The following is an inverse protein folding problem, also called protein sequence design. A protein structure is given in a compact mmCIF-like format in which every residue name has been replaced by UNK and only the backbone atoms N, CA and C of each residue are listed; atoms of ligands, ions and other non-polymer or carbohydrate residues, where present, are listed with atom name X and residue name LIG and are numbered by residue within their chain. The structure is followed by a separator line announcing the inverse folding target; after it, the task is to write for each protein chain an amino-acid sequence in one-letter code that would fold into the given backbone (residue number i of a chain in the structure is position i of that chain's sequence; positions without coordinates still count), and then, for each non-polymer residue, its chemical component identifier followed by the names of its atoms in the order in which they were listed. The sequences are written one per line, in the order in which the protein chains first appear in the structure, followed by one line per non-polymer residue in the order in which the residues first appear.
data_IF_806527776783
#
_entry.id   IF_806527776783
#
_cell.length_a   1.000
_cell.length_b   1.000
_cell.length_c   1.000
_cell.angle_alpha   90.00
_cell.angle_beta   90.00
_cell.angle_gamma   90.00
#
_symmetry.space_group_name_H-M   'P 1'
#
loop_
_entity.id
_entity.type
_entity.pdbx_description
1 polymer ?
#
# COMPACT_ATOMS: atom_id res chain seq x y z
N UNK A 1 6.92 20.43 -14.94
CA UNK A 1 5.62 19.07 -15.03
C UNK A 1 5.33 18.47 -13.86
N UNK A 2 4.21 17.71 -13.78
CA UNK A 2 3.77 16.96 -12.58
C UNK A 2 4.11 15.83 -12.59
N UNK A 3 4.84 15.11 -11.54
CA UNK A 3 5.00 13.99 -11.44
C UNK A 3 3.44 12.73 -10.72
N UNK A 4 3.40 11.61 -11.53
CA UNK A 4 2.26 11.24 -11.58
C UNK A 4 2.49 9.48 -11.41
N UNK A 5 2.30 9.15 -9.93
CA UNK A 5 2.48 8.50 -9.57
C UNK A 5 1.18 7.14 -9.20
N UNK A 6 1.57 6.09 -9.84
CA UNK A 6 0.09 5.03 -9.37
C UNK A 6 0.50 4.25 -8.47
N UNK A 7 -0.16 3.91 -6.89
CA UNK A 7 0.01 2.87 -6.52
C UNK A 7 -1.30 1.89 -6.39
N UNK A 8 -1.03 0.74 -6.94
CA UNK A 8 -2.13 -0.72 -6.87
C UNK A 8 -1.63 -1.07 -5.65
N UNK A 9 -3.20 -1.40 -4.81
CA UNK A 9 -3.01 -2.29 -3.45
C UNK A 9 -3.99 -2.97 -3.53
N UNK A 10 -3.99 -4.35 -2.41
CA UNK A 10 -4.93 -5.34 -3.07
C UNK A 10 -6.16 -4.92 -2.38
N UNK A 11 -6.39 -4.17 -1.56
CA UNK A 11 -7.56 -3.92 -0.86
C UNK A 11 -7.75 -2.43 -0.32
N UNK A 12 -8.75 -2.05 0.50
CA UNK A 12 -9.63 -0.85 1.29
C UNK A 12 -8.91 -0.53 2.15
N UNK A 13 -8.25 -1.77 3.44
CA UNK A 13 -7.13 -1.31 4.45
C UNK A 13 -5.67 -0.92 4.05
N UNK A 14 -5.30 -1.14 3.01
CA UNK A 14 -4.01 -1.05 2.41
C UNK A 14 -4.04 0.02 1.94
N UNK A 15 -4.73 0.86 1.27
CA UNK A 15 -5.40 2.11 0.97
C UNK A 15 -5.28 2.80 2.29
N UNK A 16 -5.88 2.20 3.33
CA UNK A 16 -5.69 3.34 4.49
C UNK A 16 -4.54 3.92 5.27
N UNK A 17 -3.99 2.55 5.38
CA UNK A 17 -2.89 2.64 6.12
C UNK A 17 -1.49 3.68 5.02
N UNK A 18 -1.87 3.35 3.73
CA UNK A 18 -0.66 4.21 2.66
C UNK A 18 -1.76 5.64 3.01
N UNK A 19 -2.45 5.85 2.54
CA UNK A 19 -3.45 7.04 2.85
C UNK A 19 -2.44 7.92 4.43
N UNK A 20 -3.09 7.11 5.41
CA UNK A 20 -2.50 7.94 6.64
C UNK A 20 -1.12 7.74 6.63
N UNK A 21 -0.18 7.18 6.15
CA UNK A 21 1.04 7.50 5.94
C UNK A 21 1.68 8.25 5.10
N UNK A 22 1.44 8.85 3.78
CA UNK A 22 1.20 9.71 3.11
C UNK A 22 0.98 11.13 4.09
N UNK A 23 -0.08 10.79 4.29
CA UNK A 23 -0.44 12.34 5.46
C UNK A 23 -0.02 12.45 6.14
N UNK A 24 0.95 11.76 6.95
CA UNK A 24 1.69 11.98 8.36
C UNK A 24 3.11 12.89 7.57
N UNK A 25 3.48 12.17 6.39
CA UNK A 25 4.55 12.43 5.87
C UNK A 25 3.50 13.91 4.98
N UNK A 26 3.11 14.62 5.09
CA UNK A 26 2.55 15.67 4.50
C UNK A 26 2.19 15.57 3.01
N UNK A 27 1.55 14.88 2.67
CA UNK A 27 1.09 15.15 1.38
C UNK A 27 -0.52 15.11 1.89
N UNK A 28 -1.22 15.92 0.65
CA UNK A 28 -2.09 16.39 0.75
C UNK A 28 -3.00 15.47 -0.06
N UNK A 29 -4.20 15.21 0.43
CA UNK A 29 -5.57 14.48 -0.17
C UNK A 29 -6.41 15.26 -1.02
N UNK A 30 -6.47 14.73 -1.86
CA UNK A 30 -6.86 15.59 -3.25
C UNK A 30 -8.50 15.35 -3.04
N UNK A 31 -9.38 14.62 -2.07
CA UNK A 31 -10.71 14.58 -2.44
C UNK A 31 -11.84 16.04 -2.47
N UNK A 32 -12.21 15.74 -3.56
CA UNK A 32 -13.32 17.08 -4.17
C UNK A 32 -14.29 17.08 -2.90
N UNK A 33 -14.86 18.76 -2.53
CA UNK A 33 -15.78 18.41 -1.65
C UNK A 33 -17.35 18.16 -2.72
N UNK A 34 -16.91 17.87 -3.46
CA UNK A 34 -18.28 17.24 -4.82
C UNK A 34 -17.85 16.86 -5.87
N UNK A 35 -18.59 15.85 -6.29
CA UNK A 35 -17.83 15.61 -7.40
C UNK A 35 -16.81 14.38 -7.83
N UNK A 36 -16.17 13.53 -8.29
CA UNK A 36 -15.05 12.66 -8.72
C UNK A 36 -13.68 13.51 -8.89
N UNK A 37 -12.76 13.29 -7.94
CA UNK A 37 -11.54 13.42 -8.32
C UNK A 37 -10.74 12.82 -9.74
N UNK A 38 -10.22 14.36 -10.33
CA UNK A 38 -9.45 13.53 -11.84
C UNK A 38 -7.77 13.49 -11.37
N UNK A 39 -7.39 12.14 -11.68
CA UNK A 39 -5.55 12.37 -11.93
C UNK A 39 -5.14 13.19 -13.17
N UNK A 40 -4.26 13.57 -13.36
CA UNK A 40 -3.17 14.95 -14.45
C UNK A 40 -3.46 14.17 -15.86
N UNK A 41 -3.72 13.08 -16.10
CA UNK A 41 -4.44 13.11 -17.28
C UNK A 41 -5.85 13.06 -17.36
N UNK A 42 -6.54 13.73 -16.34
CA UNK A 42 -8.28 14.08 -16.24
C UNK A 42 -9.15 13.21 -16.63
N UNK A 43 -8.29 11.72 -15.94
CA UNK A 43 -9.29 10.77 -16.13
C UNK A 43 -9.98 10.65 -14.52
N UNK A 44 -10.94 10.38 -14.58
CA UNK A 44 -11.64 9.84 -13.40
C UNK A 44 -11.22 8.82 -12.45
N UNK A 45 -11.14 9.25 -11.37
CA UNK A 45 -10.25 8.16 -10.74
C UNK A 45 -11.39 6.82 -10.32
N UNK A 46 -10.63 5.65 -10.13
CA UNK A 46 -12.09 4.61 -10.37
C UNK A 46 -12.61 4.77 -9.10
N UNK A 47 -13.54 3.69 -8.56
CA UNK A 47 -14.16 3.90 -7.19
C UNK A 47 -13.57 3.47 -6.07
N UNK A 48 -13.08 4.33 -4.85
CA UNK A 48 -12.13 3.94 -3.87
C UNK A 48 -10.92 4.10 -4.16
N UNK A 49 -10.60 4.82 -5.29
CA UNK A 49 -8.98 5.49 -5.05
C UNK A 49 -8.93 6.60 -4.62
N UNK A 50 -7.73 7.13 -3.99
CA UNK A 50 -7.88 8.28 -3.60
C UNK A 50 -6.68 9.12 -3.93
N UNK A 51 -6.52 10.42 -4.43
CA UNK A 51 -5.45 10.95 -4.86
C UNK A 51 -4.66 12.08 -4.11
N UNK A 52 -3.54 12.02 -3.79
CA UNK A 52 -2.78 12.94 -3.47
C UNK A 52 -1.12 13.70 -3.86
N UNK A 53 -1.59 14.86 -3.07
CA UNK A 53 -0.72 15.96 -3.73
C UNK A 53 0.74 16.13 -2.50
N UNK A 54 2.24 16.79 -3.38
CA UNK A 54 2.66 17.18 -2.75
C UNK A 54 3.66 17.70 -3.62
N UNK A 55 3.68 19.45 -3.51
CA UNK A 55 4.15 20.34 -4.31
C UNK A 55 3.95 20.08 -5.52
N UNK A 56 4.85 19.52 -6.86
CA UNK A 56 4.81 19.18 -8.26
C UNK A 56 4.29 17.48 -8.64
N UNK A 57 4.38 17.02 -7.00
CA UNK A 57 3.97 15.46 -7.33
C UNK A 57 2.55 14.95 -6.98
N UNK A 58 2.06 14.08 -7.52
CA UNK A 58 0.86 13.25 -7.85
C UNK A 58 0.88 12.10 -7.33
N UNK A 59 -0.20 11.45 -6.75
CA UNK A 59 0.32 9.98 -6.46
C UNK A 59 -1.49 9.30 -6.58
N UNK A 60 -1.69 8.51 -7.08
CA UNK A 60 -3.14 7.61 -7.14
C UNK A 60 -2.97 6.87 -6.56
N UNK A 61 -3.56 6.40 -5.23
CA UNK A 61 -3.70 4.77 -4.34
C UNK A 61 -5.18 4.38 -4.94
N UNK A 62 -5.15 3.02 -5.72
CA UNK A 62 -6.15 2.33 -6.23
C UNK A 62 -5.82 0.65 -5.35
N UNK A 63 -7.06 1.02 -4.79
CA UNK A 63 -7.52 -0.52 -3.76
C UNK A 63 -7.73 -1.35 -5.27
N UNK A 64 -7.48 -3.05 -5.37
CA UNK A 64 -7.94 -3.40 -6.64
C UNK A 64 -8.62 -4.84 -6.49
N UNK A 65 -8.64 -4.76 -5.07
CA UNK A 65 -9.70 -6.01 -4.77
C UNK A 65 -9.31 -6.75 -5.33
N UNK A 66 -7.70 -7.48 -4.62
CA UNK A 66 -7.41 -8.38 -5.08
C UNK A 66 -6.02 -8.80 -6.40
N UNK A 67 -5.27 -9.78 -5.98
CA UNK A 67 -4.18 -9.82 -6.93
C UNK A 67 -4.56 -10.05 -8.43
N UNK A 68 -5.43 -11.12 -8.81
CA UNK A 68 -6.30 -10.58 -10.21
C UNK A 68 -6.44 -9.47 -11.00
N UNK A 69 -6.50 -8.47 -9.82
CA UNK A 69 -7.11 -6.88 -10.64
C UNK A 69 -5.71 -6.54 -10.38
N UNK A 70 -5.22 -6.33 -9.25
CA UNK A 70 -3.62 -5.71 -9.83
C UNK A 70 -2.95 -5.94 -10.86
N UNK A 71 -2.81 -7.35 -11.42
CA UNK A 71 -1.91 -7.46 -12.71
C UNK A 71 -2.94 -6.98 -13.69
N UNK A 72 -3.93 -6.75 -13.79
CA UNK A 72 -4.65 -6.40 -14.65
C UNK A 72 -4.36 -4.92 -14.93
N UNK A 73 -4.89 -4.08 -13.85
CA UNK A 73 -4.52 -2.74 -13.54
C UNK A 73 -3.04 -2.54 -14.00
N UNK A 74 -1.78 -3.15 -13.34
CA UNK A 74 -0.75 -3.13 -13.48
C UNK A 74 -0.42 -2.65 -15.48
N UNK A 75 -0.65 -3.75 -15.80
CA UNK A 75 -0.38 -4.17 -17.18
C UNK A 75 -0.96 -2.82 -18.04
N UNK A 76 -2.13 -2.18 -17.86
CA UNK A 76 -2.49 -1.10 -18.17
C UNK A 76 -2.39 0.17 -18.20
N UNK A 77 -1.86 0.06 -16.60
CA UNK A 77 -1.07 1.46 -16.48
C UNK A 77 0.41 1.33 -17.05
N UNK A 78 1.32 0.58 -16.89
CA UNK A 78 2.08 0.07 -17.83
C UNK A 78 2.24 0.19 -19.46
N UNK A 79 1.36 0.24 -19.61
CA UNK A 79 1.02 0.24 -21.27
C UNK A 79 0.75 1.57 -21.77
N UNK A 80 0.06 1.99 -21.06
CA UNK A 80 -0.38 3.73 -21.38
C UNK A 80 0.49 4.66 -20.49
N UNK A 81 1.25 4.11 -19.52
CA UNK A 81 2.53 5.09 -19.24
C UNK A 81 3.62 5.27 -20.54
N UNK A 82 3.84 3.49 -20.93
CA UNK A 82 4.71 3.84 -21.82
C UNK A 82 4.74 4.56 -23.36
N UNK A 83 3.05 3.89 -23.90
CA UNK A 83 2.65 5.33 -24.52
C UNK A 83 3.16 6.38 -24.93
N UNK A 84 2.53 6.64 -23.37
CA UNK A 84 2.79 8.35 -23.29
C UNK A 84 4.01 8.86 -22.84
N UNK A 85 5.34 8.14 -22.57
CA UNK A 85 6.35 8.00 -22.21
C UNK A 85 6.56 9.79 -22.97
N UNK A 86 7.21 10.40 -22.20
CA UNK A 86 7.65 12.32 -22.44
C UNK A 86 6.04 13.28 -22.71
N UNK A 87 5.06 12.64 -22.20
CA UNK A 87 3.60 13.80 -22.20
C UNK A 87 3.94 14.50 -21.00
N UNK A 88 3.70 15.68 -20.23
CA UNK A 88 3.84 16.22 -19.14
C UNK A 88 2.95 16.07 -18.45
N UNK A 89 1.94 15.05 -18.60
CA UNK A 89 1.16 14.49 -17.49
C UNK A 89 1.22 13.02 -17.18
N UNK A 90 2.32 12.55 -18.27
CA UNK A 90 2.61 10.61 -18.23
C UNK A 90 2.76 10.12 -17.04
N UNK A 91 2.35 8.94 -16.56
CA UNK A 91 2.28 7.93 -15.54
C UNK A 91 4.16 7.59 -15.16
N UNK A 92 4.90 8.70 -14.33
CA UNK A 92 6.24 8.04 -14.46
C UNK A 92 6.51 7.14 -13.44
N UNK A 93 5.80 7.00 -12.37
CA UNK A 93 5.86 5.74 -11.24
C UNK A 93 4.39 4.64 -11.19
N UNK A 94 4.74 3.52 -11.25
CA UNK A 94 4.21 2.51 -10.99
C UNK A 94 4.44 1.45 -9.64
N UNK A 95 3.48 1.59 -8.73
CA UNK A 95 3.60 0.43 -7.11
C UNK A 95 3.11 -0.41 -7.77
N UNK A 96 2.90 -1.66 -7.62
CA UNK A 96 2.52 -3.18 -7.13
C UNK A 96 2.73 -3.15 -5.57
N UNK A 97 1.62 -3.38 -4.69
CA UNK A 97 1.97 -3.75 -3.21
C UNK A 97 0.55 -5.19 -3.10
N UNK A 98 0.95 -5.90 -2.55
CA UNK A 98 0.36 -6.84 -1.72
C UNK A 98 1.08 -8.02 -0.95
N UNK A 99 -0.15 -8.78 -0.10
CA UNK A 99 0.50 -9.76 0.87
C UNK A 99 1.09 -10.64 0.49
N UNK A 100 2.30 -11.11 1.16
CA UNK A 100 3.34 -11.87 1.00
C UNK A 100 2.92 -13.53 0.77
N UNK A 101 1.12 -13.56 1.26
CA UNK A 101 0.45 -14.89 1.71
C UNK A 101 -0.20 -15.05 0.81
N UNK A 102 -0.49 -14.40 -0.28
CA UNK A 102 -1.06 -15.05 -1.52
C UNK A 102 -1.05 -16.06 -2.36
N UNK A 103 -1.69 -16.90 -1.91
CA UNK A 103 -1.05 -18.51 -2.64
C UNK A 103 -0.76 -18.15 -4.54
N UNK A 104 0.30 -18.98 -4.84
CA UNK A 104 0.66 -18.86 -6.05
C UNK A 104 1.66 -18.57 -6.75
N UNK A 105 2.08 -18.54 -7.78
CA UNK A 105 3.06 -18.39 -8.57
C UNK A 105 4.39 -17.05 -7.92
N UNK A 106 5.20 -17.01 -8.35
CA UNK A 106 6.21 -15.78 -8.14
C UNK A 106 5.39 -14.69 -8.38
N UNK A 107 5.17 -13.78 -7.44
CA UNK A 107 4.30 -12.34 -7.99
C UNK A 107 4.88 -11.43 -8.46
N UNK A 108 6.51 -11.78 -7.95
CA UNK A 108 7.01 -10.91 -8.88
C UNK A 108 7.22 -11.09 -10.28
N UNK A 109 7.62 -12.15 -10.38
CA UNK A 109 7.58 -12.69 -11.78
C UNK A 109 6.40 -12.40 -12.91
N UNK A 110 5.44 -12.46 -11.83
CA UNK A 110 3.68 -12.03 -12.71
C UNK A 110 4.21 -10.83 -13.11
N UNK A 111 4.51 -10.07 -12.08
CA UNK A 111 4.17 -8.40 -12.59
C UNK A 111 5.92 -7.94 -13.70
N UNK A 112 6.29 -8.71 -13.85
CA UNK A 112 7.95 -8.65 -14.78
C UNK A 112 7.12 -9.47 -16.15
N UNK A 113 6.12 -10.20 -16.21
CA UNK A 113 5.94 -10.95 -17.46
C UNK A 113 4.64 -9.58 -17.71
N UNK A 114 3.88 -9.01 -17.08
CA UNK A 114 3.07 -8.66 -17.19
C UNK A 114 3.16 -6.93 -18.19
N UNK A 115 4.57 -6.32 -17.46
CA UNK A 115 5.42 -5.70 -17.98
C UNK A 115 5.67 -5.97 -19.67
N UNK A 116 6.69 -6.86 -19.30
CA UNK A 116 6.85 -7.37 -21.12
C UNK A 116 6.29 -7.27 -21.92
N UNK A 117 4.73 -8.38 -21.51
CA UNK A 117 4.17 -8.29 -22.29
C UNK A 117 2.95 -6.84 -22.44
N UNK A 118 3.10 -5.75 -21.53
CA UNK A 118 2.21 -4.10 -21.93
C UNK A 118 3.30 -3.47 -23.21
N UNK A 119 4.52 -3.62 -22.50
CA UNK A 119 5.57 -2.72 -23.40
C UNK A 119 6.51 -3.48 -24.34
N UNK A 120 6.14 -4.70 -24.09
CA UNK A 120 7.62 -5.11 -25.21
C UNK A 120 9.21 -5.65 -24.54
N UNK A 121 9.37 -4.98 -23.39
CA UNK A 121 10.73 -5.04 -23.04
C UNK A 121 10.73 -5.78 -21.52
N UNK A 122 11.97 -6.34 -21.97
CA UNK A 122 12.00 -7.28 -20.95
C UNK A 122 12.48 -6.90 -19.30
N UNK A 123 11.86 -6.73 -18.23
CA UNK A 123 12.18 -5.89 -16.87
C UNK A 123 13.47 -6.70 -16.49
N UNK A 124 14.35 -5.81 -15.67
CA UNK A 124 15.35 -6.74 -15.04
C UNK A 124 14.83 -7.93 -14.27
N UNK A 125 15.42 -8.92 -13.25
CA UNK A 125 15.14 -10.13 -12.23
C UNK A 125 15.12 -9.18 -10.91
N UNK A 126 14.53 -8.05 -10.99
CA UNK A 126 14.33 -7.26 -9.41
C UNK A 126 13.13 -6.65 -9.41
N UNK A 127 13.05 -6.42 -8.08
CA UNK A 127 11.40 -6.00 -7.52
C UNK A 127 11.19 -4.35 -7.60
N UNK A 128 12.51 -4.14 -8.38
CA UNK A 128 12.38 -2.35 -8.21
C UNK A 128 13.67 -1.90 -10.01
N UNK A 129 13.06 -1.07 -10.94
CA UNK A 129 13.36 -0.36 -11.99
C UNK A 129 12.60 0.53 -12.42
N UNK A 130 13.65 1.07 -13.56
CA UNK A 130 13.33 2.34 -14.24
C UNK A 130 13.68 1.73 -15.77
N UNK A 131 12.22 2.27 -16.54
CA UNK A 131 12.63 2.55 -17.92
C UNK A 131 11.52 3.17 -18.86
N UNK A 132 12.93 3.71 -19.55
CA UNK A 132 12.07 4.94 -20.56
C UNK A 132 11.67 6.19 -19.44
N UNK A 133 11.89 6.98 -18.16
CA UNK A 133 11.65 7.74 -17.22
C UNK A 133 10.37 6.69 -16.32
N UNK A 134 9.91 5.98 -16.97
CA UNK A 134 9.17 5.03 -15.88
C UNK A 134 9.50 4.39 -14.78
N UNK A 135 9.45 4.77 -13.33
CA UNK A 135 10.18 3.49 -11.95
C UNK A 135 8.59 2.90 -11.73
N UNK A 136 9.08 1.57 -11.95
CA UNK A 136 8.26 0.26 -11.17
C UNK A 136 8.78 -0.11 -9.76
N UNK A 137 8.14 -0.40 -8.74
CA UNK A 137 8.42 -1.05 -7.62
C UNK A 137 6.99 -1.79 -7.51
N UNK A 138 7.87 -3.32 -6.65
CA UNK A 138 6.89 -4.70 -6.53
C UNK A 138 7.44 -4.23 -4.95
N UNK A 139 5.85 -3.99 -4.34
CA UNK A 139 5.86 -4.27 -2.26
C UNK A 139 5.40 -5.19 -2.11
N UNK A 140 5.78 -6.55 -1.65
CA UNK A 140 5.12 -7.66 -0.97
C UNK A 140 5.67 -7.62 0.62
N UNK A 141 4.26 -7.31 0.83
CA UNK A 141 4.45 -7.11 2.86
C UNK A 141 4.18 -8.12 3.04
N UNK A 142 5.28 -8.23 4.10
CA UNK A 142 5.74 -9.35 5.08
C UNK A 142 6.14 -9.02 6.67
N UNK A 143 5.29 -9.89 7.78
CA UNK A 143 6.03 -9.25 9.08
C UNK A 143 6.87 -9.99 9.57
N UNK A 144 7.68 -10.65 8.73
CA UNK A 144 9.12 -11.51 8.97
C UNK A 144 9.10 -12.04 10.11
N UNK A 145 8.28 -12.84 10.82
CA UNK A 145 8.27 -13.23 11.87
C UNK A 145 6.94 -14.36 11.55
N UNK A 146 7.58 -16.08 11.93
CA UNK A 146 6.50 -17.03 11.73
C UNK A 146 5.10 -16.56 12.59
N UNK A 147 5.13 -15.66 14.16
CA UNK A 147 4.03 -15.60 14.80
C UNK A 147 2.75 -14.84 14.22
N UNK A 148 3.21 -14.32 13.23
CA UNK A 148 2.77 -12.98 12.14
C UNK A 148 2.59 -13.05 10.88
N UNK A 149 1.05 -13.25 10.29
CA UNK A 149 0.99 -13.62 9.00
C UNK A 149 1.68 -12.76 7.90
N UNK A 150 2.05 -12.86 7.14
CA UNK A 150 2.65 -12.21 6.13
C UNK A 150 2.17 -11.03 5.11
N UNK A 151 1.58 -10.20 5.87
CA UNK A 151 0.75 -9.07 5.11
C UNK A 151 0.81 -7.70 5.84
N UNK A 152 0.10 -7.05 5.46
CA UNK A 152 -0.07 -5.84 5.78
C UNK A 152 -0.04 -5.80 7.24
N UNK A 153 -1.70 -6.10 7.82
CA UNK A 153 -2.03 -6.44 8.94
C UNK A 153 -1.14 -7.06 9.88
N UNK A 154 -0.61 -8.15 9.64
CA UNK A 154 0.49 -8.81 10.09
C UNK A 154 1.67 -7.68 10.74
N UNK A 155 2.05 -6.82 9.81
CA UNK A 155 2.44 -5.62 9.94
C UNK A 155 2.51 -4.49 10.79
N UNK A 156 1.25 -4.37 11.35
CA UNK A 156 0.59 -3.51 12.00
C UNK A 156 0.56 -4.14 13.08
N UNK A 157 -0.32 -5.56 13.01
CA UNK A 157 -0.12 -6.21 14.53
C UNK A 157 1.49 -6.25 14.84
N UNK A 158 2.53 -6.18 14.50
CA UNK A 158 3.82 -6.49 14.89
C UNK A 158 4.37 -5.42 15.29
N UNK A 159 3.81 -3.86 14.50
CA UNK A 159 4.33 -2.70 15.48
C UNK A 159 3.67 -2.39 16.74
N UNK A 160 2.12 -2.65 16.63
CA UNK A 160 1.57 -2.40 18.18
C UNK A 160 2.49 -3.67 19.48
N UNK A 161 2.61 -4.87 18.38
CA UNK A 161 3.02 -5.56 19.80
C UNK A 161 4.46 -5.22 20.32
N UNK A 162 5.29 -4.29 19.64
CA UNK A 162 6.80 -4.43 19.77
C UNK A 162 6.85 -2.57 20.59
N UNK A 163 5.84 -1.72 19.98
CA UNK A 163 5.37 -0.25 20.69
C UNK A 163 4.55 -0.44 22.22
N UNK A 164 4.19 -1.36 22.27
CA UNK A 164 3.42 -1.85 23.82
C UNK A 164 3.20 -2.87 24.04
N UNK A 165 4.20 -3.78 24.57
CA UNK A 165 4.75 -5.32 25.04
C UNK A 165 3.55 -5.64 26.08
N UNK A 166 3.48 -4.75 27.12
CA UNK A 166 2.80 -5.14 28.23
C UNK A 166 1.38 -4.93 27.81
N UNK A 167 0.60 -4.28 27.11
CA UNK A 167 -0.61 -4.41 26.17
C UNK A 167 -1.30 -4.91 25.41
N UNK A 168 -0.07 -5.50 24.89
CA UNK A 168 0.04 -6.42 23.38
C UNK A 168 -0.43 -7.77 24.49
N UNK A 169 0.24 -8.35 25.68
CA UNK A 169 -0.18 -9.53 26.35
C UNK A 169 -1.61 -9.47 27.06
N UNK A 170 -1.88 -8.44 27.48
CA UNK A 170 -3.30 -8.49 27.91
C UNK A 170 -4.31 -8.70 26.94
N UNK A 171 -4.00 -7.87 25.74
CA UNK A 171 -4.91 -8.01 24.55
C UNK A 171 -4.56 -9.55 24.16
N UNK A 172 -3.46 -10.09 24.01
CA UNK A 172 -3.51 -11.69 23.39
C UNK A 172 -4.28 -12.71 24.76
N UNK A 173 -3.89 -12.57 25.84
CA UNK A 173 -4.39 -13.11 26.57
C UNK A 173 -5.85 -12.99 26.95
N UNK A 174 -6.79 -11.86 26.64
CA UNK A 174 -8.23 -11.38 26.50
C UNK A 174 -8.84 -12.08 25.09
N UNK A 175 -7.87 -12.28 24.00
CA UNK A 175 -8.19 -13.27 22.61
C UNK A 175 -8.00 -14.54 22.82
N UNK A 176 -7.53 -14.88 23.72
CA UNK A 176 -7.29 -16.96 24.21
C UNK A 176 -8.45 -16.81 24.90
N UNK A 177 -9.06 -16.03 25.75
CA UNK A 177 -9.89 -16.10 26.84
C UNK A 177 -11.44 -16.52 26.17
N UNK A 178 -11.70 -15.70 24.66
CA UNK A 178 -12.42 -15.93 23.91
C UNK A 178 -12.91 -17.80 23.80
N UNK A 179 -14.47 -18.06 24.11
CA UNK A 179 -14.88 -19.22 23.65
C UNK A 179 -15.00 -19.20 22.35
N UNK A 180 -15.13 -18.04 21.40
CA UNK A 180 -15.23 -18.19 19.84
C UNK A 180 -13.89 -17.54 19.91
N UNK A 181 -12.88 -18.27 19.78
CA UNK A 181 -11.26 -18.02 19.95
C UNK A 181 -11.10 -17.53 18.07
N UNK A 182 -10.45 -16.26 17.82
CA UNK A 182 -10.46 -16.58 16.34
C UNK A 182 -9.19 -17.03 16.22
N UNK A 183 -8.60 -18.05 14.85
CA UNK A 183 -7.92 -18.42 14.52
C UNK A 183 -6.80 -17.73 14.35
N UNK A 184 -5.57 -17.45 14.06
CA UNK A 184 -4.62 -16.61 13.62
C UNK A 184 -5.13 -16.81 11.77
N UNK A 185 -6.15 -14.76 11.64
CA UNK A 185 -6.81 -14.80 10.53
C UNK A 185 -6.77 -13.38 10.46
N UNK A 186 -7.15 -12.51 9.23
CA UNK A 186 -7.46 -11.34 8.95
C UNK A 186 -8.34 -10.71 10.34
N UNK A 187 -9.34 -11.71 10.80
CA UNK A 187 -10.02 -11.42 11.50
C UNK A 187 -9.66 -11.03 12.88
N UNK A 188 -8.88 -12.44 13.61
CA UNK A 188 -7.62 -12.10 14.30
C UNK A 188 -7.38 -10.53 14.35
N UNK A 189 -6.46 -10.08 13.39
CA UNK A 189 -5.63 -8.99 13.65
C UNK A 189 -6.39 -7.67 13.43
N UNK A 190 -8.03 -7.53 12.87
CA UNK A 190 -8.52 -6.75 13.41
C UNK A 190 -9.20 -6.78 14.74
N UNK A 191 -9.38 -7.49 15.25
CA UNK A 191 -9.87 -7.97 16.54
C UNK A 191 -8.92 -7.41 17.84
N UNK A 192 -7.22 -7.44 17.38
CA UNK A 192 -6.54 -7.27 18.31
C UNK A 192 -6.51 -5.11 18.17
N UNK A 193 -6.87 -5.09 17.02
CA UNK A 193 -6.88 -3.44 16.87
C UNK A 193 -8.43 -3.02 17.23
N UNK A 194 -8.98 -3.36 17.09
CA UNK A 194 -10.67 -3.06 17.77
C UNK A 194 -10.21 -3.09 19.56
N UNK A 195 -9.18 -4.10 20.08
CA UNK A 195 -9.42 -3.54 21.64
C UNK A 195 -8.48 -2.37 21.37
N UNK A 196 -8.16 -2.24 20.75
CA UNK A 196 -6.86 -0.87 20.77
C UNK A 196 -7.81 0.57 20.84
N UNK A 197 -8.22 0.18 19.89
CA UNK A 197 -8.59 1.61 19.00
C UNK A 197 -10.65 1.13 19.22
N UNK A 198 -11.51 1.04 20.34
CA UNK A 198 -12.34 0.48 20.18
C UNK A 198 -13.66 1.80 19.37
N UNK A 199 -13.23 3.02 19.49
CA UNK A 199 -13.75 4.36 19.37
C UNK A 199 -14.20 4.21 17.83
N UNK A 200 -12.72 3.92 17.01
CA UNK A 200 -12.33 4.96 16.00
C UNK A 200 -12.89 3.67 14.72
N UNK A 201 -13.01 2.34 15.00
CA UNK A 201 -13.68 1.61 13.95
C UNK A 201 -12.50 1.17 12.44
N UNK A 202 -12.75 1.56 11.49
CA UNK A 202 -11.83 1.28 10.25
C UNK A 202 -10.83 2.61 9.70
N UNK A 203 -11.45 3.43 10.74
CA UNK A 203 -10.68 4.50 10.07
C UNK A 203 -9.37 5.23 11.10
N UNK A 204 -9.38 4.28 12.22
CA UNK A 204 -8.16 3.97 12.76
C UNK A 204 -6.53 3.68 11.88
N UNK A 205 -7.17 2.71 11.12
CA UNK A 205 -5.86 3.08 9.97
C UNK A 205 -5.47 3.74 9.21
N UNK A 206 -6.27 4.85 8.89
CA UNK A 206 -6.19 6.00 8.20
C UNK A 206 -5.34 7.38 9.53
N UNK A 207 -6.07 7.22 10.43
CA UNK A 207 -5.80 8.21 11.21
C UNK A 207 -4.91 7.73 12.69
N UNK A 208 -5.21 6.73 13.18
CA UNK A 208 -5.24 6.15 14.66
C UNK A 208 -3.59 6.31 14.73
N UNK A 209 -3.29 5.08 13.61
CA UNK A 209 -1.79 4.13 14.06
C UNK A 209 -0.72 5.61 13.88
N UNK A 210 -0.87 6.61 13.02
CA UNK A 210 -0.34 7.58 12.18
C UNK A 210 -0.54 9.06 13.63
N UNK A 211 -1.09 8.88 15.09
CA UNK A 211 -1.11 9.98 15.86
C UNK A 211 -0.23 9.16 16.28
N UNK A 212 -0.16 8.02 17.21
CA UNK A 212 0.68 7.19 18.05
C UNK A 212 1.97 7.02 17.39
N UNK A 213 2.73 8.11 17.97
CA UNK A 213 4.16 8.11 17.69
C UNK A 213 4.81 6.87 17.62
N UNK A 214 4.93 6.19 18.85
CA UNK A 214 5.43 4.62 19.31
C UNK A 214 5.21 3.58 18.30
N UNK A 215 4.12 3.84 17.74
CA UNK A 215 2.88 3.01 16.72
C UNK A 215 3.83 3.49 15.17
N UNK A 216 3.68 4.23 15.28
CA UNK A 216 3.97 5.16 14.21
C UNK A 216 5.67 4.52 13.52
N UNK A 217 6.39 4.97 14.78
CA UNK A 217 8.07 4.77 14.47
C UNK A 217 8.17 3.44 14.05
N UNK A 218 7.67 2.02 15.06
CA UNK A 218 7.59 0.98 14.58
C UNK A 218 7.34 0.65 13.28
N UNK A 219 6.34 0.90 12.57
CA UNK A 219 5.62 0.72 11.37
C UNK A 219 6.24 1.22 10.74
N UNK A 220 7.21 2.49 10.30
CA UNK A 220 7.56 2.98 9.61
C UNK A 220 9.17 2.23 9.37
N UNK A 221 9.49 2.14 10.22
CA UNK A 221 10.89 1.44 10.43
C UNK A 221 10.44 -0.04 9.59
N UNK A 222 9.76 -0.83 9.91
CA UNK A 222 8.82 -2.26 9.37
C UNK A 222 8.77 -2.12 7.34
N UNK A 223 8.39 -0.60 6.89
CA UNK A 223 7.94 -0.66 5.85
C UNK A 223 8.86 0.08 4.91
N UNK A 224 10.47 0.80 5.45
CA UNK A 224 11.34 0.95 5.53
C UNK A 224 12.21 -0.15 4.74
N UNK A 225 12.30 -1.52 5.64
CA UNK A 225 12.59 -3.01 5.68
C UNK A 225 11.93 -3.27 4.12
N UNK A 226 11.04 -2.69 3.84
CA UNK A 226 10.25 -3.42 3.10
C UNK A 226 10.32 -2.50 1.70
N UNK A 227 11.21 -1.22 1.49
CA UNK A 227 11.46 -0.26 0.51
C UNK A 227 10.51 0.46 0.10
N UNK A 228 9.49 0.66 1.29
CA UNK A 228 8.25 1.74 0.89
C UNK A 228 8.78 2.83 0.92
N UNK A 229 10.31 3.53 1.76
CA UNK A 229 10.93 4.81 1.91
C UNK A 229 11.47 5.35 0.31
N UNK A 230 11.36 4.08 -0.79
CA UNK A 230 12.29 4.27 -1.76
C UNK A 230 10.87 4.55 -3.15
N UNK A 231 9.55 3.64 -2.15
CA UNK A 231 8.43 4.13 -3.48
C UNK A 231 8.52 5.22 -3.49
N UNK A 232 8.13 6.33 -2.16
CA UNK A 232 7.91 7.67 -1.66
C UNK A 232 9.01 8.67 -2.22
N UNK A 233 10.27 7.88 -2.28
CA UNK A 233 11.34 8.64 -3.07
C UNK A 233 11.01 9.23 -4.39
N UNK A 234 10.47 7.55 -5.07
CA UNK A 234 10.71 7.64 -6.56
C UNK A 234 8.91 8.52 -6.67
N UNK A 235 8.14 8.56 -5.94
CA UNK A 235 6.71 9.62 -6.06
C UNK A 235 7.28 11.53 -5.88
N UNK A 236 8.45 11.54 -5.43
CA UNK A 236 8.75 12.96 -4.57
C UNK A 236 10.12 13.87 -5.94
N UNK A 237 10.65 12.24 -6.39
CA UNK A 237 11.75 12.66 -7.19
C UNK A 237 11.73 12.72 -8.48
#
# INVERSE_FOLDING_TARGET
MTRHGVVLCEGYHDRAVWSGWLTARGWKSMRPLSGKALDPRGRELPKGAFAFRRGHAFVTLVPCGGWTEILRLFALEAQEAFVESGSPNAVDFIAACFDADIAGADHGQSIRDRWRKATGHAPPPRDDWRHEGIAVHVVRFTAGEARWRSSLDGLVARSFAEAYPARWRNVEAWLESREDKPEPSKEAMWSVMAGWFPEQGESFLQHGIWHDQSIRDRLTAHLDELGITRVVEAMEA
#
